data_IF_748766200739
#
_entry.id   IF_748766200739
#
_cell.length_a   1.000
_cell.length_b   1.000
_cell.length_c   1.000
_cell.angle_alpha   90.00
_cell.angle_beta   90.00
_cell.angle_gamma   90.00
#
_symmetry.space_group_name_H-M   'P 1'
#
loop_
_entity.id
_entity.type
_entity.pdbx_description
1 polymer ?
#
# COMPACT_ATOMS: atom_id res chain seq x y z
N UNK A 1 -12.04 16.36 11.82
CA UNK A 1 -10.51 17.07 12.26
C UNK A 1 -10.09 16.69 10.51
N UNK A 2 -8.92 17.85 9.99
CA UNK A 2 -7.84 17.72 9.32
C UNK A 2 -7.33 16.27 9.17
N UNK A 3 -7.17 15.41 7.56
CA UNK A 3 -5.98 14.12 7.68
C UNK A 3 -4.87 14.59 7.77
N UNK A 4 -4.31 14.16 8.62
CA UNK A 4 -2.90 14.17 8.19
C UNK A 4 -2.35 13.40 7.52
N UNK A 5 -1.93 13.53 6.32
CA UNK A 5 -1.55 13.03 5.03
C UNK A 5 -0.11 12.34 5.61
N UNK A 6 1.04 13.44 6.07
CA UNK A 6 1.82 12.97 6.33
C UNK A 6 2.48 11.73 7.15
N UNK A 7 1.75 11.85 8.91
CA UNK A 7 1.41 10.65 9.27
C UNK A 7 0.99 9.64 8.83
N UNK A 8 -0.02 9.65 8.09
CA UNK A 8 -0.29 8.69 7.50
C UNK A 8 0.68 7.83 6.74
N UNK A 9 1.06 8.22 5.78
CA UNK A 9 2.10 7.85 4.93
C UNK A 9 3.25 7.38 5.82
N UNK A 10 3.48 7.89 6.60
CA UNK A 10 4.74 7.77 7.42
C UNK A 10 4.46 6.38 8.07
N UNK A 11 3.26 5.98 8.66
CA UNK A 11 2.50 4.61 8.99
C UNK A 11 2.44 3.57 8.09
N UNK A 12 1.88 3.78 7.07
CA UNK A 12 2.22 3.22 6.02
C UNK A 12 3.19 2.51 5.49
N UNK A 13 4.01 3.69 5.41
CA UNK A 13 5.46 3.41 4.99
C UNK A 13 6.08 2.40 6.38
N UNK A 14 5.92 2.41 7.16
CA UNK A 14 6.39 1.09 8.56
C UNK A 14 5.70 0.09 8.24
N UNK A 15 4.47 -0.07 7.86
CA UNK A 15 3.97 -1.10 7.36
C UNK A 15 4.56 -1.86 6.67
N UNK A 16 5.23 -1.33 5.84
CA UNK A 16 5.55 -1.91 4.55
C UNK A 16 7.08 -2.06 4.54
N UNK A 17 8.15 -1.64 5.45
CA UNK A 17 9.28 -2.06 5.94
C UNK A 17 9.55 -2.52 7.03
N UNK A 18 8.89 -2.09 8.34
CA UNK A 18 9.33 -2.29 9.28
C UNK A 18 8.89 -3.61 10.32
N UNK A 19 7.43 -3.56 9.67
CA UNK A 19 6.42 -5.11 10.04
C UNK A 19 5.59 -4.96 10.99
N UNK A 20 5.90 -3.90 11.96
CA UNK A 20 5.17 -3.77 12.96
C UNK A 20 3.83 -4.29 13.26
N UNK A 21 3.55 -4.79 14.56
CA UNK A 21 1.89 -5.38 14.36
C UNK A 21 0.88 -4.18 13.98
N UNK A 22 -0.32 -4.88 12.81
CA UNK A 22 -1.12 -4.11 12.46
C UNK A 22 -1.86 -4.03 13.24
N UNK A 23 -2.35 -2.50 13.22
CA UNK A 23 -3.62 -2.20 14.41
C UNK A 23 -4.56 -1.33 12.92
N UNK A 24 -5.79 -0.99 13.89
CA UNK A 24 -5.98 0.22 13.34
C UNK A 24 -5.45 1.76 13.10
N UNK A 25 -5.73 2.61 12.15
CA UNK A 25 -5.13 3.58 11.89
C UNK A 25 -5.68 4.82 12.87
N UNK A 26 -4.77 5.46 13.49
CA UNK A 26 -5.68 6.50 14.45
C UNK A 26 -6.30 7.64 13.73
N UNK A 27 -7.34 7.91 14.46
CA UNK A 27 -8.89 8.59 13.68
C UNK A 27 -7.95 9.62 12.40
N UNK A 28 -7.00 10.65 13.07
CA UNK A 28 -6.78 11.58 12.26
C UNK A 28 -5.82 11.45 11.26
N UNK A 29 -5.30 9.91 10.65
CA UNK A 29 -4.51 9.62 9.78
C UNK A 29 -5.98 8.54 8.74
N UNK A 30 -6.96 8.41 9.15
CA UNK A 30 -8.18 7.69 7.99
C UNK A 30 -8.41 8.54 7.38
N UNK A 31 -8.08 8.31 5.48
CA UNK A 31 -8.84 8.81 4.78
C UNK A 31 -10.35 9.02 4.71
N UNK A 32 -11.01 9.81 4.55
CA UNK A 32 -12.41 9.55 4.26
C UNK A 32 -12.92 9.80 2.71
N UNK A 33 -12.55 10.11 1.84
CA UNK A 33 -12.31 10.01 0.27
C UNK A 33 -11.07 9.45 -0.59
N UNK A 34 -11.50 9.11 -1.75
CA UNK A 34 -10.91 8.67 -2.70
C UNK A 34 -9.79 9.32 -3.31
N UNK A 35 -10.25 10.91 -3.34
CA UNK A 35 -9.01 11.64 -3.45
C UNK A 35 -7.57 11.58 -2.45
N UNK A 36 -8.10 11.87 -0.63
CA UNK A 36 -7.79 11.55 -0.20
C UNK A 36 -6.69 10.55 0.28
N UNK A 37 -7.50 9.25 -0.07
CA UNK A 37 -6.74 8.05 -0.45
C UNK A 37 -5.61 7.98 -1.17
N UNK A 38 -5.73 8.80 -2.41
CA UNK A 38 -4.59 8.74 -3.19
C UNK A 38 -3.48 10.32 -2.75
N UNK A 39 -4.03 11.12 -2.63
CA UNK A 39 -3.06 12.14 -2.12
C UNK A 39 -2.02 11.40 -0.79
N UNK A 40 -2.66 10.24 -0.10
CA UNK A 40 -1.67 9.43 1.30
C UNK A 40 -0.74 8.72 0.04
N UNK A 41 -1.67 8.13 -1.26
CA UNK A 41 -0.91 7.24 -1.65
C UNK A 41 0.45 8.02 -2.49
N UNK A 42 0.19 8.94 -2.70
CA UNK A 42 1.29 9.76 -3.46
C UNK A 42 2.51 9.67 -2.57
N UNK A 43 2.45 10.40 -1.13
CA UNK A 43 2.96 11.00 -0.48
C UNK A 43 3.77 9.42 0.16
N UNK A 44 3.20 8.25 0.51
CA UNK A 44 3.61 7.18 0.48
C UNK A 44 4.58 6.52 -0.40
N UNK A 45 4.13 6.95 -1.22
CA UNK A 45 5.19 6.33 -2.74
C UNK A 45 6.57 7.23 -2.62
N UNK A 46 6.48 8.72 -2.63
CA UNK A 46 7.68 8.48 -2.32
C UNK A 46 8.39 8.26 -0.73
N UNK A 47 7.90 8.07 0.34
CA UNK A 47 8.48 7.82 1.29
C UNK A 47 8.96 6.32 1.03
N UNK A 48 8.27 5.63 0.03
CA UNK A 48 8.92 4.02 0.10
C UNK A 48 10.10 4.07 -1.10
N UNK A 49 10.11 5.11 -2.25
CA UNK A 49 11.54 5.35 -2.39
C UNK A 49 12.89 6.09 -1.71
N UNK A 50 12.43 6.96 -0.95
CA UNK A 50 13.29 7.39 0.44
C UNK A 50 13.85 5.87 1.20
N UNK A 51 13.21 5.24 1.38
CA UNK A 51 13.71 3.39 1.96
C UNK A 51 14.02 2.75 1.66
N UNK A 52 14.62 2.47 0.25
CA UNK A 52 15.25 2.14 -0.65
C UNK A 52 14.31 1.10 -1.69
N UNK A 53 12.85 1.58 -1.34
CA UNK A 53 12.20 -0.03 -2.11
C UNK A 53 12.36 0.53 -3.96
N UNK A 54 13.03 1.62 -4.19
CA UNK A 54 13.85 1.56 -5.76
C UNK A 54 12.17 2.74 -6.19
N UNK A 55 12.38 2.91 -7.59
CA UNK A 55 11.51 4.14 -7.97
C UNK A 55 10.40 3.33 -8.62
N UNK A 56 9.52 4.05 -8.44
CA UNK A 56 7.70 3.93 -8.93
C UNK A 56 7.98 3.42 -10.24
N UNK A 57 7.67 1.72 -10.63
CA UNK A 57 8.10 1.31 -12.09
C UNK A 57 6.36 0.81 -12.43
N UNK A 58 5.60 1.02 -11.59
CA UNK A 58 3.46 0.64 -11.95
C UNK A 58 3.11 0.99 -10.98
N UNK A 59 1.81 -0.15 -11.30
CA UNK A 59 0.42 0.15 -10.81
C UNK A 59 -0.17 -1.27 -10.45
N UNK A 60 -0.73 -1.11 -9.39
CA UNK A 60 -1.13 -2.99 -9.16
C UNK A 60 -2.54 -2.26 -9.19
N UNK A 61 -3.61 -3.11 -9.26
CA UNK A 61 -4.81 -2.38 -9.96
C UNK A 61 -6.04 -3.48 -9.11
N UNK A 62 -6.58 -3.51 -8.06
CA UNK A 62 -7.55 -3.99 -6.99
C UNK A 62 -9.16 -3.85 -7.39
N UNK A 63 -9.67 -4.75 -6.35
CA UNK A 63 -11.24 -4.42 -6.43
C UNK A 63 -11.57 -4.47 -7.83
N UNK A 64 -11.55 -5.36 -8.56
CA UNK A 64 -11.75 -4.68 -10.50
C UNK A 64 -13.40 -6.06 -10.66
N UNK A 65 -14.03 -6.40 -9.16
CA UNK A 65 -15.08 -7.38 -9.24
C UNK A 65 -16.39 -6.15 -8.03
N UNK A 66 -17.48 -6.92 -8.55
CA UNK A 66 -18.55 -6.05 -7.63
C UNK A 66 -18.50 -7.01 -6.26
N UNK A 67 -18.37 -8.30 -5.87
CA UNK A 67 -18.00 -8.51 -5.17
C UNK A 67 -16.85 -8.56 -4.31
N UNK A 68 -15.60 -8.01 -4.91
CA UNK A 68 -14.91 -7.43 -3.61
C UNK A 68 -14.97 -5.69 -3.49
N UNK A 69 -15.26 -5.26 -4.22
CA UNK A 69 -16.26 -3.68 -3.81
C UNK A 69 -16.77 -3.85 -3.02
N UNK A 70 -18.25 -4.73 -2.99
CA UNK A 70 -18.92 -4.82 -2.10
C UNK A 70 -18.56 -5.00 -0.64
N UNK A 71 -17.62 -6.04 -0.71
CA UNK A 71 -16.40 -6.87 0.55
C UNK A 71 -15.50 -5.68 0.96
N UNK A 72 -15.12 -4.88 0.36
CA UNK A 72 -14.36 -3.63 1.10
C UNK A 72 -15.12 -1.96 1.16
N UNK A 73 -16.56 -2.17 0.90
CA UNK A 73 -17.57 -0.97 1.10
C UNK A 73 -16.73 0.27 0.28
N UNK A 74 -16.43 -0.25 -1.45
CA UNK A 74 -16.25 0.63 -2.24
C UNK A 74 -16.61 0.34 -3.83
N UNK A 75 -17.18 1.64 -4.57
CA UNK A 75 -18.12 1.61 -5.35
C UNK A 75 -17.08 1.75 -6.90
N UNK A 76 -15.50 1.57 -7.22
CA UNK A 76 -14.69 1.40 -7.87
C UNK A 76 -13.28 0.66 -7.37
N UNK A 77 -12.93 0.52 -8.38
CA UNK A 77 -11.54 -0.30 -8.54
C UNK A 77 -10.54 0.54 -7.90
N UNK A 78 -9.36 0.27 -7.29
CA UNK A 78 -8.59 0.88 -6.97
C UNK A 78 -6.99 0.45 -7.37
N UNK A 79 -6.57 1.57 -7.21
CA UNK A 79 -5.13 0.97 -7.80
C UNK A 79 -3.76 1.53 -6.76
N UNK A 80 -2.78 1.06 -6.12
CA UNK A 80 -1.49 0.69 -6.11
C UNK A 80 -0.42 1.38 -6.74
N UNK A 81 0.70 1.65 -5.90
CA UNK A 81 1.90 1.70 -6.72
C UNK A 81 3.00 0.22 -6.97
N UNK A 82 3.69 0.03 -7.41
CA UNK A 82 4.84 -1.10 -7.88
C UNK A 82 5.85 -0.49 -7.79
N UNK A 83 6.81 -0.58 -6.59
CA UNK A 83 7.98 -0.20 -6.61
C UNK A 83 9.30 -0.65 -7.29
N UNK A 84 10.39 -0.48 -7.78
CA UNK A 84 11.32 -1.02 -8.74
C UNK A 84 11.78 -2.07 -7.87
N UNK A 85 11.94 -1.67 -7.21
CA UNK A 85 12.84 -3.02 -5.80
C UNK A 85 11.98 -4.26 -5.48
N UNK A 86 11.04 -4.19 -5.59
CA UNK A 86 10.02 -5.15 -5.06
C UNK A 86 9.63 -6.26 -6.52
N UNK A 87 10.28 -5.94 -7.87
CA UNK A 87 10.10 -6.61 -8.79
C UNK A 87 10.84 -7.35 -9.07
N UNK A 88 10.56 -8.98 -9.17
CA UNK A 88 11.81 -9.74 -9.43
C UNK A 88 11.66 -10.25 -10.62
N UNK A 89 12.78 -10.66 -11.74
CA UNK A 89 12.70 -11.20 -12.96
C UNK A 89 12.85 -12.62 -12.85
N UNK A 90 12.35 -13.40 -14.05
CA UNK A 90 12.37 -15.03 -13.75
C UNK A 90 12.00 -16.09 -12.36
N UNK A 91 13.34 -15.32 -11.06
CA UNK A 91 13.58 -15.93 -9.92
C UNK A 91 12.75 -14.92 -9.07
N UNK A 92 12.26 -15.16 -7.87
CA UNK A 92 12.67 -14.41 -6.84
C UNK A 92 12.71 -15.47 -5.82
N UNK A 93 14.24 -15.14 -4.79
CA UNK A 93 13.98 -15.48 -3.63
C UNK A 93 13.96 -14.86 -2.30
N UNK A 94 12.92 -14.96 -1.22
CA UNK A 94 12.50 -14.19 -0.67
C UNK A 94 12.13 -14.73 0.77
N UNK A 95 12.19 -14.05 1.58
CA UNK A 95 13.00 -14.19 3.04
C UNK A 95 11.04 -14.07 3.87
N UNK A 96 10.96 -15.02 4.62
CA UNK A 96 9.59 -15.24 5.36
C UNK A 96 9.47 -14.25 6.42
N UNK A 97 10.45 -13.65 6.65
CA UNK A 97 10.62 -12.15 7.40
C UNK A 97 10.29 -11.22 7.23
N UNK A 98 10.30 -10.90 5.81
CA UNK A 98 10.37 -9.80 5.20
C UNK A 98 8.66 -9.24 5.03
N UNK A 99 7.59 -10.65 5.56
CA UNK A 99 6.08 -10.51 5.22
C UNK A 99 5.58 -10.68 6.65
N UNK A 100 4.59 -9.94 6.71
CA UNK A 100 3.78 -10.01 7.83
C UNK A 100 2.85 -11.27 7.87
N UNK A 101 2.17 -11.52 7.11
CA UNK A 101 1.55 -12.76 6.28
C UNK A 101 1.74 -12.78 5.03
N UNK A 102 1.95 -14.01 4.41
CA UNK A 102 2.66 -14.47 3.22
C UNK A 102 1.87 -15.14 2.54
N UNK A 103 1.45 -14.85 1.25
CA UNK A 103 0.74 -15.42 0.25
C UNK A 103 1.68 -15.20 -1.36
N UNK A 104 0.98 -16.22 -2.01
CA UNK A 104 1.35 -16.17 -3.09
C UNK A 104 -0.03 -16.28 -4.03
N UNK A 105 0.16 -15.51 -4.99
CA UNK A 105 -1.18 -15.34 -6.31
C UNK A 105 -0.68 -15.34 -7.70
N UNK A 106 -1.34 -15.85 -8.09
CA UNK A 106 -1.00 -15.78 -10.29
C UNK A 106 -2.52 -15.12 -10.16
N UNK A 107 -1.96 -13.42 -11.52
CA UNK A 107 -2.67 -12.37 -11.66
C UNK A 107 -2.29 -12.67 -12.78
#
# INVERSE_FOLDING_TARGET
MALDIEQTASLLADLRTDHPPLEKLPIGCRPYTTEQGYEVESVLRTRLEDRGLGAHAGYKIGCTTAVMQEFLNIEHPCAGSIMANTIHYNTADLKLKDFQKVGVECE
#
